data_IF_323432274474
#
_entry.id   IF_323432274474
#
_cell.length_a   1.000
_cell.length_b   1.000
_cell.length_c   1.000
_cell.angle_alpha   90.00
_cell.angle_beta   90.00
_cell.angle_gamma   90.00
#
_symmetry.space_group_name_H-M   'P 1'
#
loop_
_entity.id
_entity.type
_entity.pdbx_description
1 polymer ?
#
# COMPACT_ATOMS: atom_id res chain seq x y z
N UNK A 1 28.34 0.90 -1.54
CA UNK A 1 28.51 2.42 -1.26
C UNK A 1 28.48 3.44 -2.22
N UNK A 2 27.51 3.53 -3.50
CA UNK A 2 27.25 4.18 -4.55
C UNK A 2 26.85 5.70 -4.06
N UNK A 3 27.60 6.28 -2.74
CA UNK A 3 26.85 7.78 -2.68
C UNK A 3 27.61 8.88 -2.79
N UNK A 4 29.04 8.76 -4.24
CA UNK A 4 29.68 9.47 -4.62
C UNK A 4 29.36 9.96 -6.56
N UNK A 5 28.50 9.72 -6.83
CA UNK A 5 27.72 10.29 -8.30
C UNK A 5 27.12 11.63 -8.39
N UNK A 6 26.92 12.53 -8.03
CA UNK A 6 26.75 13.55 -8.52
C UNK A 6 27.09 14.97 -8.32
N UNK A 7 27.90 15.42 -7.39
CA UNK A 7 28.77 16.66 -7.39
C UNK A 7 30.27 16.63 -7.35
N UNK A 8 31.03 16.48 -8.96
CA UNK A 8 32.04 17.15 -8.92
C UNK A 8 32.15 17.79 -10.25
N UNK A 9 30.93 18.54 -9.84
CA UNK A 9 31.63 19.79 -11.70
C UNK A 9 31.38 21.15 -9.88
N UNK A 10 32.91 21.73 -10.26
CA UNK A 10 33.26 23.01 -8.99
C UNK A 10 32.32 24.45 -9.50
N UNK A 11 31.97 25.05 -8.71
CA UNK A 11 32.07 26.52 -8.30
C UNK A 11 32.02 26.63 -7.20
N UNK A 12 32.59 27.57 -6.02
CA UNK A 12 33.28 27.68 -5.06
C UNK A 12 31.64 27.75 -3.95
N UNK A 13 31.90 27.06 -3.06
CA UNK A 13 30.08 27.07 -2.68
C UNK A 13 30.02 28.18 -1.14
N UNK A 14 29.58 29.73 -2.01
CA UNK A 14 29.11 30.23 -0.67
C UNK A 14 27.65 29.83 0.18
N UNK A 15 28.56 28.99 1.42
CA UNK A 15 27.68 28.71 2.55
C UNK A 15 26.91 29.43 2.94
N UNK A 16 25.44 29.23 3.03
CA UNK A 16 24.61 29.90 3.87
C UNK A 16 25.40 30.68 5.20
N UNK A 17 24.82 31.84 5.49
CA UNK A 17 25.31 32.59 6.30
C UNK A 17 25.00 31.57 7.93
N UNK A 18 25.74 31.85 8.90
CA UNK A 18 25.66 30.41 10.21
C UNK A 18 24.51 31.25 10.61
N UNK A 19 24.11 32.05 11.07
CA UNK A 19 22.58 32.59 11.85
C UNK A 19 21.07 32.20 10.58
N UNK A 20 21.38 32.43 8.83
CA UNK A 20 20.33 32.34 8.57
C UNK A 20 20.36 31.02 8.57
N UNK A 21 20.99 29.93 8.76
CA UNK A 21 20.88 28.78 8.88
C UNK A 21 20.38 28.09 9.88
N UNK A 22 20.91 28.89 11.14
CA UNK A 22 20.16 28.63 12.47
C UNK A 22 18.96 28.98 12.31
N UNK A 23 19.18 30.03 12.45
CA UNK A 23 17.31 30.65 11.99
C UNK A 23 16.25 29.80 11.65
N UNK A 24 17.17 28.87 9.89
CA UNK A 24 16.07 28.26 9.69
C UNK A 24 15.81 27.07 9.98
N UNK A 25 16.93 26.27 10.74
CA UNK A 25 16.40 25.04 11.58
C UNK A 25 15.72 25.08 12.99
N UNK A 26 15.72 26.52 13.67
CA UNK A 26 14.64 27.02 14.22
C UNK A 26 13.46 27.05 14.07
N UNK A 27 12.94 27.31 12.61
CA UNK A 27 12.09 27.57 12.31
C UNK A 27 11.62 25.72 12.23
N UNK A 28 12.35 25.05 11.51
CA UNK A 28 11.81 23.57 10.99
C UNK A 28 11.44 22.80 12.51
N UNK A 29 12.09 23.37 13.46
CA UNK A 29 12.24 22.04 14.88
C UNK A 29 10.70 23.06 15.62
N UNK A 30 10.40 24.07 14.95
CA UNK A 30 9.67 25.01 16.33
C UNK A 30 8.15 24.95 14.95
N UNK A 31 8.40 24.02 13.77
CA UNK A 31 7.06 23.42 13.38
C UNK A 31 6.50 24.87 12.48
N UNK A 32 6.93 25.82 11.91
CA UNK A 32 6.95 27.06 11.46
C UNK A 32 7.26 27.01 10.09
N UNK A 33 6.36 25.59 9.58
CA UNK A 33 6.53 25.47 8.46
C UNK A 33 6.13 26.49 7.08
N UNK A 34 5.13 27.23 7.49
CA UNK A 34 4.61 27.75 6.20
C UNK A 34 5.44 28.94 6.30
N UNK A 35 6.31 29.84 7.20
CA UNK A 35 7.11 31.03 7.38
C UNK A 35 8.01 30.26 6.80
N UNK A 36 9.12 29.20 7.21
CA UNK A 36 9.77 28.38 6.46
C UNK A 36 9.87 28.16 5.29
N UNK A 37 9.02 27.61 4.91
CA UNK A 37 8.55 27.66 3.25
C UNK A 37 8.83 29.03 2.39
N UNK A 38 8.16 29.88 2.69
CA UNK A 38 7.97 31.21 2.20
C UNK A 38 9.62 31.96 2.37
N UNK A 39 10.62 31.92 3.46
CA UNK A 39 11.75 32.01 3.19
C UNK A 39 12.74 30.88 2.27
N UNK A 40 12.40 30.02 2.42
CA UNK A 40 13.09 28.87 1.58
C UNK A 40 13.14 28.93 0.38
N UNK A 41 12.18 29.44 -0.41
CA UNK A 41 11.65 29.63 -1.57
C UNK A 41 12.20 31.78 -2.37
N UNK A 42 12.71 32.12 -1.20
CA UNK A 42 13.08 33.50 -1.67
C UNK A 42 14.34 33.21 -1.05
N UNK A 43 15.20 32.24 -1.39
CA UNK A 43 17.18 31.86 -1.33
C UNK A 43 17.21 31.75 -2.28
N UNK A 44 18.51 32.05 -2.90
CA UNK A 44 19.31 31.07 -3.90
C UNK A 44 19.34 29.36 -3.82
N UNK A 45 18.91 29.11 -4.60
CA UNK A 45 19.19 27.49 -4.27
C UNK A 45 20.83 26.69 -4.14
N UNK A 46 21.40 27.14 -4.86
CA UNK A 46 22.70 26.95 -4.14
C UNK A 46 23.47 26.82 -3.50
N UNK A 47 23.06 27.53 -2.43
CA UNK A 47 23.73 28.40 -0.74
C UNK A 47 23.15 27.29 0.27
N UNK A 48 21.32 26.11 -0.14
CA UNK A 48 20.80 25.53 0.68
C UNK A 48 21.56 24.05 0.90
N UNK A 49 21.89 23.55 2.19
CA UNK A 49 23.08 22.42 2.52
C UNK A 49 21.81 21.32 2.66
N UNK A 50 22.44 20.14 2.34
CA UNK A 50 21.72 19.12 2.02
C UNK A 50 21.30 18.58 3.19
N UNK A 51 22.14 18.80 4.41
CA UNK A 51 21.51 18.11 5.75
C UNK A 51 20.23 18.72 6.24
N UNK A 52 20.35 20.41 6.06
CA UNK A 52 19.33 20.93 6.23
C UNK A 52 17.76 20.32 5.64
N UNK A 53 17.93 20.60 4.58
CA UNK A 53 16.96 19.90 3.04
C UNK A 53 16.53 18.49 3.74
N UNK A 54 17.06 17.81 3.73
CA UNK A 54 16.98 16.14 4.56
C UNK A 54 15.96 16.52 5.84
N UNK A 55 16.29 17.46 6.97
CA UNK A 55 15.91 17.70 7.98
C UNK A 55 14.38 17.96 7.47
N UNK A 56 14.38 19.27 6.80
CA UNK A 56 12.78 19.62 6.22
C UNK A 56 12.08 19.16 5.92
N UNK A 57 12.90 17.93 5.04
CA UNK A 57 12.09 17.47 4.43
C UNK A 57 11.24 16.05 5.12
N UNK A 58 12.24 15.36 6.47
CA UNK A 58 11.48 14.83 7.62
C UNK A 58 10.58 15.22 8.38
N UNK A 59 10.87 16.23 8.95
CA UNK A 59 9.91 17.02 9.60
C UNK A 59 8.80 17.40 8.98
N UNK A 60 8.78 18.04 7.65
CA UNK A 60 7.74 18.20 7.04
C UNK A 60 6.72 16.73 6.62
N UNK A 61 7.19 15.78 6.51
CA UNK A 61 6.94 14.60 6.37
C UNK A 61 6.26 13.90 7.55
N UNK A 62 7.34 14.12 8.77
CA UNK A 62 6.23 14.16 10.13
C UNK A 62 5.25 14.36 10.53
N UNK A 63 4.80 15.72 10.16
CA UNK A 63 3.68 16.66 10.38
C UNK A 63 2.96 17.16 9.35
N UNK A 64 2.75 15.91 7.98
CA UNK A 64 2.03 15.40 7.09
C UNK A 64 2.13 17.02 6.03
N UNK A 65 3.30 18.01 6.06
CA UNK A 65 2.70 19.10 5.80
C UNK A 65 3.01 18.96 4.34
N UNK A 66 1.90 19.41 3.72
CA UNK A 66 2.19 18.41 1.96
C UNK A 66 2.58 19.69 1.04
N UNK A 67 2.54 20.94 1.04
CA UNK A 67 2.71 21.94 0.56
C UNK A 67 5.04 22.06 0.40
N UNK A 68 4.97 21.85 1.85
CA UNK A 68 6.47 21.82 2.18
C UNK A 68 6.80 20.65 1.62
N UNK A 69 6.45 19.62 1.58
CA UNK A 69 6.74 18.01 0.97
C UNK A 69 6.93 18.40 -0.76
N UNK A 70 5.58 18.61 -1.21
CA UNK A 70 5.39 18.83 -2.73
C UNK A 70 6.81 20.03 -3.00
N UNK A 71 7.28 21.10 -2.32
CA UNK A 71 8.24 21.63 -2.85
C UNK A 71 9.46 21.40 -2.61
N UNK A 72 9.63 20.51 -1.95
CA UNK A 72 11.13 19.90 -1.85
C UNK A 72 10.97 19.04 -2.60
N UNK A 73 10.15 17.69 -2.69
CA UNK A 73 10.08 17.01 -4.17
C UNK A 73 10.17 17.39 -5.36
N UNK A 74 9.96 18.29 -5.95
CA UNK A 74 9.23 18.59 -7.37
C UNK A 74 11.14 19.84 -7.29
N UNK A 75 11.24 20.76 -6.19
CA UNK A 75 12.29 20.95 -6.30
C UNK A 75 13.94 20.71 -6.57
N UNK A 76 13.97 20.13 -5.24
CA UNK A 76 15.49 19.49 -5.21
C UNK A 76 15.36 17.82 -5.63
N UNK A 77 14.79 17.23 -5.28
CA UNK A 77 14.84 15.74 -5.92
C UNK A 77 14.27 15.50 -7.40
N UNK A 78 13.17 16.23 -8.20
CA UNK A 78 12.81 15.84 -9.30
C UNK A 78 13.70 16.66 -10.14
N UNK A 79 14.06 17.93 -10.05
CA UNK A 79 14.64 18.98 -10.43
C UNK A 79 15.84 19.22 -10.40
N UNK A 80 16.53 19.05 -9.49
CA UNK A 80 17.78 19.31 -9.39
C UNK A 80 18.42 18.20 -9.08
N UNK A 81 17.76 17.05 -8.76
CA UNK A 81 18.11 15.59 -8.35
C UNK A 81 19.53 15.69 -7.56
N UNK A 82 19.22 16.63 -6.63
CA UNK A 82 20.51 16.76 -5.28
C UNK A 82 20.09 16.09 -4.19
N UNK A 83 18.82 15.81 -4.14
CA UNK A 83 18.32 14.82 -2.56
C UNK A 83 18.41 13.63 -2.77
N UNK A 84 19.12 12.71 -2.51
CA UNK A 84 18.72 10.89 -2.41
C UNK A 84 18.26 10.59 -1.23
N UNK A 85 16.83 10.79 -1.10
CA UNK A 85 15.98 10.36 -0.20
C UNK A 85 15.55 9.33 -0.04
N UNK A 86 15.89 8.85 1.16
CA UNK A 86 16.18 7.50 2.49
C UNK A 86 14.64 6.80 1.85
N UNK A 87 14.81 5.61 1.67
CA UNK A 87 13.60 4.96 1.63
C UNK A 87 12.69 4.63 2.59
N UNK A 88 12.72 4.90 3.64
CA UNK A 88 12.03 4.79 4.99
C UNK A 88 11.24 6.19 4.74
N UNK A 89 11.83 7.13 4.30
CA UNK A 89 11.36 8.72 4.06
C UNK A 89 10.49 8.52 2.95
N UNK A 90 10.72 7.67 2.21
CA UNK A 90 10.09 7.64 0.65
C UNK A 90 8.77 7.17 0.53
N UNK A 91 8.72 5.49 1.94
CA UNK A 91 7.52 5.38 2.38
C UNK A 91 6.55 6.21 2.99
N UNK A 92 6.63 6.93 3.76
CA UNK A 92 6.58 8.03 4.67
C UNK A 92 5.74 9.31 4.14
N UNK A 93 6.49 9.45 2.48
CA UNK A 93 6.30 10.43 1.84
C UNK A 93 5.17 9.81 1.00
N UNK A 94 5.28 8.59 0.95
CA UNK A 94 4.06 7.88 -0.31
C UNK A 94 2.47 7.65 0.63
N UNK A 95 2.81 7.78 2.16
CA UNK A 95 1.50 7.49 3.11
C UNK A 95 1.08 8.65 3.09
N UNK A 96 1.40 9.90 2.84
CA UNK A 96 1.00 11.27 2.84
C UNK A 96 0.16 11.57 1.60
N UNK A 97 0.96 11.40 0.31
CA UNK A 97 0.36 11.63 -0.86
C UNK A 97 -0.66 10.82 -1.12
N UNK A 98 -0.50 9.33 -0.53
CA UNK A 98 -2.19 8.84 -0.80
C UNK A 98 -3.42 8.92 0.03
N UNK A 99 -3.12 9.30 1.02
CA UNK A 99 -3.73 10.35 1.91
C UNK A 99 -4.63 11.61 1.55
N UNK A 100 -3.35 12.78 0.79
CA UNK A 100 -3.73 13.67 0.28
C UNK A 100 -3.99 13.78 -1.24
N UNK A 101 -4.29 12.56 -2.07
CA UNK A 101 -5.13 12.27 -3.39
C UNK A 101 -3.99 12.86 -3.99
N UNK A 102 -2.52 12.79 -4.09
CA UNK A 102 -1.28 13.08 -5.04
C UNK A 102 -1.09 11.77 -5.70
N UNK A 103 -1.49 11.25 -7.33
CA UNK A 103 -2.14 10.09 -7.59
C UNK A 103 -0.61 10.23 -8.70
N UNK A 104 -0.07 10.95 -8.59
CA UNK A 104 1.68 11.26 -9.62
C UNK A 104 2.53 10.51 -8.94
N UNK A 105 2.49 11.60 -7.62
CA UNK A 105 3.71 11.35 -6.80
C UNK A 105 4.40 9.43 -6.43
N UNK A 106 3.24 8.37 -6.29
CA UNK A 106 3.78 7.02 -5.81
C UNK A 106 4.12 6.65 -7.39
N UNK A 107 4.18 7.15 -7.63
CA UNK A 107 5.31 6.32 -9.62
C UNK A 107 6.08 7.23 -9.66
N UNK A 108 6.54 8.71 -8.99
CA UNK A 108 8.09 8.94 -9.07
C UNK A 108 8.60 8.26 -8.20
N UNK A 109 7.95 8.14 -6.79
CA UNK A 109 8.51 7.26 -5.93
C UNK A 109 9.73 6.49 -6.06
N UNK A 110 8.52 5.38 -6.61
CA UNK A 110 9.06 3.90 -6.84
C UNK A 110 10.25 4.10 -8.11
N UNK A 111 10.39 4.70 -8.85
CA UNK A 111 11.35 5.52 -9.85
C UNK A 111 12.50 5.94 -9.11
N UNK A 112 12.34 6.87 -7.82
CA UNK A 112 13.73 7.02 -7.39
C UNK A 112 14.44 6.39 -6.43
N UNK A 113 13.27 5.30 -6.13
CA UNK A 113 13.74 4.12 -5.24
C UNK A 113 14.69 2.90 -6.11
N UNK A 114 13.95 2.84 -7.14
CA UNK A 114 14.94 1.98 -8.04
C UNK A 114 16.25 2.80 -8.94
N UNK A 115 16.10 3.88 -8.86
CA UNK A 115 17.48 4.72 -9.64
C UNK A 115 18.85 4.45 -8.27
N UNK A 116 18.05 4.72 -6.89
CA UNK A 116 19.06 5.11 -6.01
C UNK A 116 19.30 4.10 -5.21
N UNK A 117 18.20 2.65 -5.25
CA UNK A 117 18.66 1.97 -4.50
C UNK A 117 18.24 0.65 -4.77
N UNK A 118 17.75 0.36 -6.38
CA UNK A 118 17.06 -0.69 -6.70
C UNK A 118 18.21 -2.04 -6.76
N UNK A 119 19.16 -1.86 -6.49
CA UNK A 119 19.83 -3.01 -6.27
C UNK A 119 20.84 -3.58 -5.21
N UNK A 120 20.16 -2.81 -4.04
CA UNK A 120 21.03 -3.04 -2.50
C UNK A 120 20.05 -3.90 -1.99
N UNK A 121 20.65 -4.30 -1.74
CA UNK A 121 20.25 -5.59 -0.85
C UNK A 121 19.62 -5.68 0.64
N UNK A 122 18.31 -6.12 0.70
CA UNK A 122 17.69 -5.72 2.13
C UNK A 122 17.19 -4.83 2.25
N UNK A 123 16.29 -4.23 1.39
CA UNK A 123 15.28 -2.77 0.82
C UNK A 123 14.16 -3.40 0.48
N UNK A 124 14.21 -4.99 0.54
CA UNK A 124 12.57 -5.45 -0.45
C UNK A 124 11.14 -5.07 0.51
N UNK A 125 11.27 -4.87 1.60
CA UNK A 125 10.33 -4.29 2.53
C UNK A 125 9.51 -3.23 2.31
N UNK A 126 10.94 -2.03 2.32
CA UNK A 126 10.10 -1.07 1.89
C UNK A 126 9.87 -0.55 0.48
N UNK A 127 10.58 -1.42 -0.79
CA UNK A 127 10.04 -1.42 -2.01
C UNK A 127 8.93 -1.69 -2.03
N UNK A 128 8.46 -3.21 -1.42
CA UNK A 128 7.07 -3.88 -1.53
C UNK A 128 6.31 -2.74 -1.28
N UNK A 129 6.54 -1.88 -0.03
CA UNK A 129 5.67 -0.90 0.48
C UNK A 129 5.33 0.34 -0.19
N UNK A 130 5.99 0.77 -1.16
CA UNK A 130 6.30 1.58 -2.07
C UNK A 130 5.64 1.18 -3.11
N UNK A 131 5.87 -0.43 -3.98
CA UNK A 131 4.59 -0.92 -4.65
C UNK A 131 3.10 -0.71 -4.21
N UNK A 132 2.70 -1.09 -3.02
CA UNK A 132 1.73 -1.02 -1.88
C UNK A 132 0.86 0.35 -2.59
N UNK A 133 1.60 1.06 -1.87
CA UNK A 133 1.30 3.02 -1.93
C UNK A 133 0.39 2.94 -3.48
N UNK A 134 1.51 2.21 -4.43
CA UNK A 134 1.45 3.15 -5.97
C UNK A 134 0.20 2.08 -6.44
N UNK A 135 -0.29 0.96 -5.74
CA UNK A 135 -1.22 0.82 -6.23
C UNK A 135 -2.79 0.84 -5.77
N UNK A 136 -2.16 0.97 -4.19
CA UNK A 136 -3.68 1.52 -3.62
C UNK A 136 -3.84 3.04 -3.59
N UNK A 137 -2.67 3.68 -4.24
CA UNK A 137 -3.02 5.28 -5.00
C UNK A 137 -4.29 5.29 -6.01
N UNK A 138 -3.53 4.12 -6.69
CA UNK A 138 -3.95 4.30 -8.00
C UNK A 138 -5.40 3.53 -7.86
N UNK A 139 -5.85 2.96 -7.27
CA UNK A 139 -7.57 2.18 -6.68
C UNK A 139 -8.01 3.16 -6.15
N UNK A 140 -7.26 4.35 -4.90
CA UNK A 140 -8.12 5.66 -4.79
C UNK A 140 -8.28 6.92 -5.34
N UNK A 141 -7.66 6.70 -6.23
CA UNK A 141 -8.22 8.32 -7.46
C UNK A 141 -8.55 7.80 -8.49
N UNK A 142 -8.67 6.53 -9.00
CA UNK A 142 -9.36 6.21 -10.34
C UNK A 142 -11.27 6.05 -9.95
N UNK A 143 -11.22 5.76 -8.27
CA UNK A 143 -12.52 5.55 -7.66
C UNK A 143 -13.48 4.12 -9.01
N UNK A 144 -14.63 4.81 -9.65
CA UNK A 144 -15.26 3.98 -10.80
C UNK A 144 -15.35 4.37 -12.46
N UNK A 145 -14.09 5.45 -12.14
CA UNK A 145 -13.72 5.95 -13.66
C UNK A 145 -13.14 4.38 -14.39
N UNK A 146 -12.55 3.54 -13.35
CA UNK A 146 -11.80 2.53 -13.97
C UNK A 146 -12.53 1.42 -13.16
N UNK A 147 -12.75 -0.27 -13.89
CA UNK A 147 -13.45 -1.31 -13.49
C UNK A 147 -12.13 -1.92 -12.51
N UNK A 148 -13.12 -2.77 -11.47
CA UNK A 148 -12.31 -3.76 -10.59
C UNK A 148 -10.88 -4.59 -11.27
N UNK A 149 -11.81 -4.85 -12.73
CA UNK A 149 -10.35 -5.59 -13.50
C UNK A 149 -9.09 -5.10 -13.89
N UNK A 150 -9.27 -3.81 -14.47
CA UNK A 150 -8.14 -3.36 -14.56
C UNK A 150 -7.07 -2.43 -13.43
N UNK A 151 -7.79 -2.63 -12.22
CA UNK A 151 -7.07 -1.85 -11.15
C UNK A 151 -6.55 -3.49 -10.84
N UNK A 152 -7.52 -4.98 -10.46
CA UNK A 152 -6.49 -5.76 -10.40
C UNK A 152 -5.70 -6.40 -11.70
N UNK A 153 -5.43 -6.08 -12.57
CA UNK A 153 -4.64 -6.27 -13.71
C UNK A 153 -3.47 -5.41 -13.25
N UNK A 154 -4.00 -3.80 -12.75
CA UNK A 154 -2.24 -2.96 -12.07
C UNK A 154 -1.43 -4.09 -11.05
N UNK A 155 -2.77 -4.43 -10.02
CA UNK A 155 -2.02 -4.93 -9.37
C UNK A 155 -1.34 -6.26 -8.84
N UNK A 156 -1.69 -7.19 -10.29
CA UNK A 156 -0.85 -8.47 -10.68
C UNK A 156 0.36 -7.79 -11.49
N UNK A 157 0.60 -6.76 -11.96
CA UNK A 157 1.47 -6.46 -13.04
C UNK A 157 2.40 -5.73 -11.53
N UNK A 158 2.22 -4.78 -10.93
CA UNK A 158 3.16 -4.16 -10.13
C UNK A 158 3.25 -4.84 -8.57
N UNK A 159 3.03 -6.08 -8.45
CA UNK A 159 2.85 -6.48 -7.02
C UNK A 159 3.20 -8.00 -7.07
N UNK A 160 1.96 -8.81 -7.41
CA UNK A 160 2.08 -9.80 -7.45
C UNK A 160 3.48 -10.62 -8.27
N UNK A 161 3.46 -9.87 -9.93
CA UNK A 161 4.82 -10.60 -10.71
C UNK A 161 6.30 -10.21 -10.69
N UNK A 162 6.01 -8.91 -9.40
CA UNK A 162 7.38 -8.52 -8.81
C UNK A 162 7.69 -9.02 -7.48
N UNK A 163 7.02 -9.37 -6.46
CA UNK A 163 7.15 -8.94 -4.98
C UNK A 163 8.13 -11.27 -5.44
N UNK A 164 8.26 -11.24 -4.10
CA UNK A 164 8.77 -12.53 -3.68
C UNK A 164 7.33 -13.41 -3.88
N UNK A 165 7.59 -15.13 -3.93
CA UNK A 165 6.44 -15.59 -4.17
C UNK A 165 5.77 -15.96 -2.70
N UNK A 166 6.77 -15.95 -1.58
CA UNK A 166 6.60 -16.18 -0.26
C UNK A 166 5.97 -14.81 0.44
N UNK A 167 6.31 -13.80 -0.26
CA UNK A 167 5.63 -12.19 0.02
C UNK A 167 4.11 -12.66 0.52
N UNK A 168 3.53 -12.42 1.98
CA UNK A 168 2.16 -12.21 2.39
C UNK A 168 1.73 -10.94 2.05
N UNK A 169 0.05 -11.13 1.50
CA UNK A 169 -0.72 -10.53 1.06
C UNK A 169 -1.57 -10.39 2.20
N UNK A 170 -1.73 -9.77 3.00
CA UNK A 170 -2.96 -9.42 3.62
C UNK A 170 -4.24 -8.18 3.20
N UNK A 171 -5.61 -8.63 3.34
CA UNK A 171 -6.46 -7.14 2.78
C UNK A 171 -6.44 -6.34 2.94
N UNK A 172 -6.18 -6.07 4.37
CA UNK A 172 -6.04 -5.03 5.53
C UNK A 172 -4.75 -3.83 4.67
N UNK A 173 -3.88 -4.34 4.19
CA UNK A 173 -3.04 -3.38 3.18
C UNK A 173 -3.20 -3.07 2.04
N UNK A 174 -4.42 -3.54 1.81
CA UNK A 174 -5.52 -2.43 0.62
C UNK A 174 -6.62 -2.11 0.33
N UNK A 175 -6.66 -1.38 1.60
CA UNK A 175 -8.31 -0.89 1.89
C UNK A 175 -8.79 -1.07 0.44
N UNK A 176 -8.38 0.48 -0.37
CA UNK A 176 -8.98 1.05 -1.37
C UNK A 176 -9.30 -0.16 -2.68
N UNK A 177 -8.31 -0.64 -2.84
CA UNK A 177 -8.32 -2.07 -3.81
C UNK A 177 -9.59 -3.05 -3.41
N UNK A 178 -9.65 -3.36 -2.05
CA UNK A 178 -11.02 -3.96 -1.30
C UNK A 178 -12.00 -3.11 -1.62
N UNK A 179 -12.03 -1.63 -1.69
CA UNK A 179 -13.57 -0.94 -1.68
C UNK A 179 -13.88 -1.11 -2.97
N UNK A 180 -13.02 -0.73 -3.99
CA UNK A 180 -13.63 -0.97 -5.49
C UNK A 180 -14.18 -2.48 -5.76
N UNK A 181 -13.97 -3.07 -5.55
CA UNK A 181 -15.26 -4.44 -5.54
C UNK A 181 -16.34 -4.41 -5.06
N UNK A 182 -16.44 -3.22 -4.21
CA UNK A 182 -18.13 -3.12 -3.53
C UNK A 182 -19.14 -3.01 -5.05
N UNK A 183 -18.65 -2.79 -6.04
CA UNK A 183 -19.67 -2.32 -6.94
C UNK A 183 -19.52 -3.34 -8.45
N UNK A 184 -18.32 -4.33 -8.07
CA UNK A 184 -18.48 -5.58 -8.94
C UNK A 184 -19.39 -6.58 -9.06
N UNK A 185 -19.92 -7.51 -9.86
CA UNK A 185 -20.71 -8.46 -10.60
C UNK A 185 -20.44 -9.51 -10.37
N UNK A 186 -21.07 -10.26 -8.98
CA UNK A 186 -21.24 -11.28 -9.20
C UNK A 186 -20.04 -12.64 -10.17
N UNK A 187 -20.60 -12.21 -11.38
CA UNK A 187 -20.19 -12.88 -12.84
C UNK A 187 -18.76 -12.52 -12.95
N UNK A 188 -17.95 -11.14 -12.52
CA UNK A 188 -16.69 -11.42 -12.20
C UNK A 188 -15.75 -11.39 -11.78
N UNK A 189 -16.40 -11.87 -10.24
CA UNK A 189 -15.84 -12.48 -9.24
C UNK A 189 -15.02 -13.84 -9.59
N UNK A 190 -16.15 -14.77 -9.75
CA UNK A 190 -16.63 -16.16 -10.35
C UNK A 190 -15.33 -16.43 -11.39
N UNK A 191 -15.39 -15.42 -12.59
CA UNK A 191 -14.22 -15.40 -13.67
C UNK A 191 -13.19 -15.01 -12.96
N UNK A 192 -13.18 -14.18 -12.38
CA UNK A 192 -11.65 -13.85 -11.36
C UNK A 192 -11.25 -14.68 -10.95
N UNK A 193 -11.39 -15.53 -10.11
CA UNK A 193 -11.48 -16.67 -9.08
C UNK A 193 -11.01 -17.98 -9.74
N UNK A 194 -11.41 -18.36 -10.98
CA UNK A 194 -12.07 -19.84 -11.23
C UNK A 194 -11.28 -19.64 -12.72
N UNK A 195 -11.21 -18.70 -13.47
CA UNK A 195 -10.75 -18.64 -14.75
C UNK A 195 -9.57 -18.64 -15.24
N UNK A 196 -8.88 -19.18 -15.77
CA UNK A 196 -7.28 -18.45 -16.31
C UNK A 196 -7.29 -17.36 -16.48
N UNK A 197 -6.49 -16.43 -15.59
CA UNK A 197 -6.33 -14.17 -16.16
C UNK A 197 -5.49 -14.50 -17.00
N UNK A 198 -5.52 -13.53 -17.62
CA UNK A 198 -4.02 -13.20 -19.12
C UNK A 198 -3.24 -12.79 -18.07
N UNK A 199 -3.14 -13.14 -17.45
CA UNK A 199 -1.71 -12.51 -16.21
C UNK A 199 -1.35 -13.70 -15.30
N UNK A 200 -0.27 -14.40 -15.41
CA UNK A 200 0.14 -15.46 -14.59
C UNK A 200 0.09 -15.20 -13.39
N UNK A 201 -0.33 -15.81 -12.27
CA UNK A 201 -0.77 -15.67 -10.78
C UNK A 201 0.99 -16.32 -10.15
N UNK A 202 1.86 -15.52 -9.76
CA UNK A 202 3.03 -16.16 -9.34
C UNK A 202 2.85 -15.90 -7.65
N UNK A 203 2.41 -15.58 -6.79
CA UNK A 203 2.31 -15.46 -5.74
C UNK A 203 1.07 -16.16 -4.95
N UNK A 204 1.21 -17.15 -4.16
CA UNK A 204 0.53 -18.20 -3.46
C UNK A 204 -0.99 -17.45 -2.70
N UNK A 205 -0.46 -16.18 -2.44
CA UNK A 205 -1.44 -15.37 -1.32
C UNK A 205 -2.27 -14.36 -2.63
N UNK A 206 -2.26 -14.59 -3.50
CA UNK A 206 -2.59 -13.79 -4.85
C UNK A 206 -4.21 -13.64 -4.73
N UNK A 207 -4.40 -15.15 -5.20
CA UNK A 207 -6.21 -15.47 -5.24
C UNK A 207 -6.50 -16.20 -3.93
N UNK A 208 -6.21 -16.19 -2.73
CA UNK A 208 -6.62 -15.98 -1.25
C UNK A 208 -7.40 -14.84 -1.42
N UNK A 209 -6.21 -13.69 -1.14
CA UNK A 209 -6.25 -12.12 -1.05
C UNK A 209 -7.61 -11.97 -1.82
N UNK A 210 -7.89 -12.02 -3.46
CA UNK A 210 -8.83 -11.69 -4.02
C UNK A 210 -10.71 -12.56 -3.31
N UNK A 211 -10.44 -13.50 -2.93
CA UNK A 211 -11.13 -14.24 -2.36
C UNK A 211 -11.67 -13.57 -1.13
N UNK A 212 -10.58 -13.15 -0.21
CA UNK A 212 -10.88 -12.43 1.00
C UNK A 212 -11.43 -11.27 0.67
N UNK A 213 -10.74 -10.44 -0.19
CA UNK A 213 -11.63 -8.85 -0.49
C UNK A 213 -13.30 -8.95 -1.33
N UNK A 214 -13.56 -10.30 -1.88
CA UNK A 214 -14.97 -10.70 -2.16
C UNK A 214 -15.61 -10.74 -0.86
N UNK A 215 -15.26 -11.64 -0.18
CA UNK A 215 -15.84 -12.61 1.08
C UNK A 215 -15.86 -11.01 2.24
N UNK A 216 -14.92 -10.40 2.27
CA UNK A 216 -15.79 -8.96 2.72
C UNK A 216 -16.73 -7.91 2.07
N UNK A 217 -17.23 -7.81 1.14
CA UNK A 217 -18.35 -7.42 0.39
C UNK A 217 -19.41 -7.93 0.78
N UNK A 218 -19.99 -6.63 1.55
CA UNK A 218 -21.63 -6.06 2.49
C UNK A 218 -22.65 -6.69 1.41
N UNK A 219 -22.67 -5.99 -0.26
CA UNK A 219 -23.34 -6.80 -0.79
C UNK A 219 -23.50 -7.76 -1.21
N UNK A 220 -23.21 -8.85 -1.32
CA UNK A 220 -23.19 -10.58 -1.44
C UNK A 220 -23.97 -11.06 -0.41
N UNK A 221 -24.74 -11.79 -1.36
CA UNK A 221 -25.56 -12.81 -0.13
C UNK A 221 -24.62 -14.14 0.19
N UNK A 222 -24.84 -13.84 1.72
CA UNK A 222 -24.14 -15.35 2.34
C UNK A 222 -24.16 -16.31 1.58
N UNK A 223 -25.04 -17.06 1.41
CA UNK A 223 -25.41 -18.50 0.63
C UNK A 223 -24.23 -18.03 -0.59
N UNK A 224 -24.56 -17.19 -1.30
CA UNK A 224 -22.98 -17.01 -2.49
C UNK A 224 -21.78 -16.86 -2.08
N UNK A 225 -22.05 -16.12 -1.03
CA UNK A 225 -20.11 -15.60 -0.09
C UNK A 225 -19.60 -17.97 -0.04
N UNK A 226 -20.69 -18.27 0.77
CA UNK A 226 -20.43 -19.72 1.17
C UNK A 226 -19.73 -20.98 -0.10
N UNK A 227 -20.75 -20.41 -1.14
CA UNK A 227 -20.36 -21.18 -2.21
C UNK A 227 -19.41 -21.10 -3.38
N UNK A 228 -19.14 -19.55 -3.03
CA UNK A 228 -17.62 -19.51 -3.94
C UNK A 228 -16.23 -19.97 -3.00
N UNK A 229 -16.92 -19.88 -1.57
CA UNK A 229 -15.67 -20.33 -0.69
C UNK A 229 -15.69 -21.84 -1.08
N UNK A 230 -16.63 -22.46 -1.38
CA UNK A 230 -16.49 -24.24 -1.35
C UNK A 230 -16.01 -24.40 -2.69
N UNK A 231 -16.04 -23.84 -3.24
CA UNK A 231 -15.92 -23.86 -4.62
C UNK A 231 -14.04 -23.33 -4.71
N UNK A 232 -14.29 -22.45 -4.41
CA UNK A 232 -12.80 -22.33 -4.49
C UNK A 232 -11.75 -23.27 -4.07
N UNK A 233 -12.04 -23.13 -2.44
CA UNK A 233 -11.41 -24.93 -1.98
C UNK A 233 -11.08 -26.13 -2.56
N UNK A 234 -12.23 -25.99 -3.08
CA UNK A 234 -12.46 -27.59 -3.85
C UNK A 234 -11.29 -27.71 -5.26
N UNK A 235 -11.27 -26.29 -6.24
CA UNK A 235 -10.14 -26.27 -6.97
C UNK A 235 -8.72 -26.00 -6.90
N UNK A 236 -8.42 -25.40 -5.37
CA UNK A 236 -7.17 -24.90 -5.03
C UNK A 236 -6.71 -25.58 -4.13
N UNK A 237 -6.76 -26.95 -3.71
CA UNK A 237 -6.76 -27.42 -2.11
C UNK A 237 -5.41 -27.55 -1.26
N UNK A 238 -4.55 -26.89 -1.73
CA UNK A 238 -3.10 -26.37 -1.25
C UNK A 238 -3.01 -25.21 -0.71
N UNK A 239 -3.95 -24.08 -1.16
CA UNK A 239 -3.51 -22.92 -0.20
C UNK A 239 -3.96 -22.38 1.18
N UNK A 240 -3.38 -21.25 1.72
CA UNK A 240 -4.18 -21.01 2.92
C UNK A 240 -6.03 -20.31 2.48
N UNK A 241 -6.44 -20.59 3.48
CA UNK A 241 -7.69 -20.54 3.92
C UNK A 241 -8.05 -19.83 5.48
N UNK A 242 -7.33 -19.85 6.12
CA UNK A 242 -7.45 -18.94 7.45
C UNK A 242 -8.25 -17.75 7.76
N UNK A 243 -7.87 -16.73 6.89
CA UNK A 243 -8.40 -15.37 6.92
C UNK A 243 -10.03 -15.87 5.73
N UNK A 244 -10.49 -16.73 5.06
CA UNK A 244 -11.65 -16.93 4.19
C UNK A 244 -12.33 -17.33 5.41
N UNK A 245 -12.16 -18.71 6.34
CA UNK A 245 -12.78 -19.08 7.14
C UNK A 245 -13.53 -18.03 8.28
N UNK A 246 -12.25 -17.13 8.75
CA UNK A 246 -12.47 -16.63 9.77
C UNK A 246 -13.47 -15.19 9.40
N UNK A 247 -13.52 -14.53 7.98
CA UNK A 247 -14.20 -13.66 7.20
C UNK A 247 -15.88 -14.26 6.97
N UNK A 248 -15.56 -15.45 6.68
CA UNK A 248 -17.10 -16.37 7.00
C UNK A 248 -18.03 -16.33 8.04
N UNK A 249 -16.99 -17.28 9.07
CA UNK A 249 -17.52 -16.96 10.26
C UNK A 249 -18.50 -15.92 11.34
N UNK A 250 -17.31 -14.11 10.72
CA UNK A 250 -17.56 -13.33 11.12
C UNK A 250 -19.05 -12.87 11.07
N UNK A 251 -18.87 -13.19 8.98
CA UNK A 251 -20.34 -12.42 8.66
C UNK A 251 -21.28 -13.26 8.48
N UNK A 252 -21.34 -14.07 9.16
CA UNK A 252 -22.37 -15.40 9.07
C UNK A 252 -22.61 -15.35 10.89
N UNK A 253 -22.44 -14.47 11.67
CA UNK A 253 -22.64 -14.22 13.10
C UNK A 253 -23.93 -13.71 13.11
N UNK A 254 -24.74 -15.54 14.04
CA UNK A 254 -26.40 -15.08 14.53
C UNK A 254 -27.13 -15.39 13.74
N UNK A 255 -26.44 -16.19 12.16
CA UNK A 255 -27.31 -17.21 11.81
C UNK A 255 -26.77 -18.53 11.94
N UNK A 256 -27.72 -19.43 12.72
CA UNK A 256 -26.77 -20.88 12.86
C UNK A 256 -26.88 -21.82 11.63
N UNK A 257 -28.04 -21.41 11.26
CA UNK A 257 -28.43 -22.22 10.13
C UNK A 257 -27.13 -22.58 8.84
N UNK A 258 -26.59 -21.71 8.58
CA UNK A 258 -25.85 -21.11 7.99
C UNK A 258 -24.34 -21.58 7.94
N UNK A 259 -24.05 -20.74 9.59
CA UNK A 259 -23.20 -21.37 10.35
C UNK A 259 -22.59 -22.93 10.42
N UNK A 260 -23.61 -23.62 11.08
CA UNK A 260 -23.95 -24.92 10.82
C UNK A 260 -23.40 -25.91 9.63
N UNK A 261 -24.03 -25.65 8.31
CA UNK A 261 -23.48 -26.16 7.31
C UNK A 261 -22.68 -25.54 6.55
N UNK A 262 -21.46 -24.26 6.71
CA UNK A 262 -20.33 -24.04 7.05
C UNK A 262 -19.26 -25.00 7.88
N UNK A 263 -19.78 -25.35 8.95
CA UNK A 263 -19.23 -26.35 10.07
C UNK A 263 -18.61 -27.68 9.44
N UNK A 264 -20.01 -28.23 9.07
CA UNK A 264 -19.99 -29.16 8.23
C UNK A 264 -19.02 -29.33 7.33
N UNK A 265 -18.82 -28.51 6.33
CA UNK A 265 -17.93 -28.12 5.64
C UNK A 265 -17.09 -28.43 5.96
N UNK A 266 -16.51 -27.67 6.73
CA UNK A 266 -15.06 -27.54 7.13
C UNK A 266 -14.55 -28.95 8.09
N UNK A 267 -15.68 -29.64 8.39
CA UNK A 267 -15.10 -30.77 8.94
C UNK A 267 -14.96 -32.12 8.30
N UNK A 268 -15.94 -31.76 7.18
CA UNK A 268 -15.37 -32.49 6.20
C UNK A 268 -14.49 -32.98 5.19
N UNK A 269 -13.79 -31.56 5.38
CA UNK A 269 -12.43 -31.34 4.73
C UNK A 269 -11.52 -31.30 5.66
N UNK A 270 -11.64 -31.74 6.73
CA UNK A 270 -10.23 -31.69 7.56
C UNK A 270 -9.99 -30.05 7.90
N UNK A 271 -10.64 -29.01 8.00
CA UNK A 271 -10.45 -28.23 7.99
C UNK A 271 -10.16 -27.33 9.45
N UNK A 272 -9.01 -26.69 9.77
CA UNK A 272 -8.90 -25.99 10.76
C UNK A 272 -9.46 -24.78 11.17
N UNK A 273 -10.18 -24.35 12.20
CA UNK A 273 -11.09 -23.53 12.33
C UNK A 273 -10.22 -22.20 13.07
N UNK A 274 -9.64 -21.65 12.88
CA UNK A 274 -8.83 -20.31 13.20
C UNK A 274 -9.49 -19.91 14.43
N UNK A 275 -8.77 -19.39 15.70
CA UNK A 275 -9.21 -19.13 16.91
C UNK A 275 -10.16 -17.87 16.83
N UNK A 276 -9.99 -17.04 15.92
CA UNK A 276 -11.12 -15.92 15.66
C UNK A 276 -12.14 -16.26 15.26
N UNK A 277 -12.65 -17.41 14.10
CA UNK A 277 -13.53 -17.54 13.91
C UNK A 277 -14.59 -18.59 14.65
N UNK A 278 -13.40 -19.58 15.16
CA UNK A 278 -14.27 -20.45 16.50
C UNK A 278 -14.86 -19.58 17.85
N UNK A 279 -14.14 -17.89 17.95
CA UNK A 279 -15.03 -17.26 18.85
C UNK A 279 -16.36 -16.35 18.35
N UNK A 280 -16.43 -16.37 16.89
CA UNK A 280 -17.61 -15.94 16.60
C UNK A 280 -18.48 -17.02 16.31
N UNK A 281 -18.61 -18.31 15.56
CA UNK A 281 -19.37 -19.26 15.82
C UNK A 281 -19.98 -19.48 17.61
N UNK A 282 -19.06 -19.65 18.34
CA UNK A 282 -19.38 -19.73 20.12
C UNK A 282 -19.69 -18.55 20.59
N UNK A 283 -19.85 -17.31 19.75
CA UNK A 283 -20.77 -16.41 20.46
C UNK A 283 -22.21 -16.61 20.02
N UNK A 284 -22.48 -17.21 18.33
CA UNK A 284 -23.81 -17.05 17.67
C UNK A 284 -24.47 -18.54 18.20
N UNK A 285 -23.66 -19.45 18.88
CA UNK A 285 -24.54 -20.66 19.67
C UNK A 285 -25.08 -20.34 21.39
N UNK A 286 -24.08 -18.94 22.09
CA UNK A 286 -24.44 -18.17 23.35
C UNK A 286 -25.90 -17.69 23.36
N UNK A 287 -26.40 -17.11 22.22
CA UNK A 287 -27.34 -16.08 22.12
C UNK A 287 -28.50 -17.19 22.44
N UNK A 288 -28.78 -17.54 23.26
CA UNK A 288 -29.89 -18.94 23.72
C UNK A 288 -30.77 -17.60 24.73
#
# INVERSE_FOLDING_TARGET
>A
MRYTYALRNGARMTSLDSDVRQKLIAQCLNLEFDKLLKTVKSLPLDILDESFLHLFLAKSVQHAHTTSIDFLWYRFVMGRKVLAVRPSLLCAIGTVALNDNKPFLPAQLCAHFDFFYGREPGLEELRNELLRIKVESFAKTTKRSTSFREKWKVFLQDIDSVVSPAYELRVRDFPHLTQALRHAEPELLEQLLFSENKIAIKNDCTLPLLLNMTLMQDGLDPDFKIRMFCGFRDSHRTLDYNDSISILLHTLKGDLYRSSKLMQYLTKHHLTIPPLGARCFLATTNMK
#
